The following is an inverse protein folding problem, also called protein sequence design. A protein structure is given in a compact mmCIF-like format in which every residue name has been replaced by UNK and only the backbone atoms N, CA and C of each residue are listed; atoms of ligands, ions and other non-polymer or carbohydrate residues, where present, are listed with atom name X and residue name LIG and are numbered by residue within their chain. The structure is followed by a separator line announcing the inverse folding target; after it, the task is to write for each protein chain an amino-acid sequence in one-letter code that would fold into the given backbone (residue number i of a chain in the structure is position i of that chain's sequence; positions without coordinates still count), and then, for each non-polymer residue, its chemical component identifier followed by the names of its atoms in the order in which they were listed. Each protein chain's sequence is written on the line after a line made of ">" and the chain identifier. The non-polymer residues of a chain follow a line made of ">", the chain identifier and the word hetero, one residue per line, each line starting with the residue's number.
data_IF_879029087355
#
_entry.id   IF_879029087355
#
_cell.length_a   1.000
_cell.length_b   1.000
_cell.length_c   1.000
_cell.angle_alpha   90.00
_cell.angle_beta   90.00
_cell.angle_gamma   90.00
#
_symmetry.space_group_name_H-M   'P 1'
#
loop_
_entity.id
_entity.type
_entity.pdbx_description
1 polymer ?
#
# COMPACT_ATOMS: atom_id res chain seq x y z
N UNK A 1 14.96 -22.65 29.59
CA UNK A 1 14.25 -21.70 29.58
C UNK A 1 13.65 -21.71 27.78
N UNK A 2 11.66 -22.10 28.00
CA UNK A 2 11.93 -22.48 27.03
C UNK A 2 10.90 -21.20 26.33
N UNK A 3 12.03 -20.90 25.03
CA UNK A 3 11.74 -19.92 24.51
C UNK A 3 10.13 -19.92 23.81
N UNK A 4 9.34 -19.65 24.01
CA UNK A 4 7.63 -20.25 23.14
C UNK A 4 8.17 -19.45 22.08
N UNK A 5 8.37 -20.03 21.09
CA UNK A 5 8.20 -19.52 19.33
C UNK A 5 7.32 -19.39 19.22
N UNK A 6 6.81 -17.80 19.15
CA UNK A 6 5.39 -17.88 18.92
C UNK A 6 5.49 -18.15 17.19
N UNK A 7 4.87 -19.03 17.09
CA UNK A 7 4.60 -20.00 15.86
C UNK A 7 3.74 -18.07 15.07
N UNK A 8 4.23 -17.93 13.59
CA UNK A 8 3.90 -17.10 13.08
C UNK A 8 2.38 -17.92 12.56
N UNK A 9 1.19 -16.74 12.59
CA UNK A 9 -0.09 -17.47 12.58
C UNK A 9 -0.65 -17.30 11.43
N UNK A 10 -1.16 -19.15 10.75
CA UNK A 10 -1.17 -19.04 9.79
C UNK A 10 -1.93 -18.08 8.50
N UNK A 11 -3.30 -17.66 9.26
CA UNK A 11 -4.17 -16.75 9.27
C UNK A 11 -3.67 -15.47 8.42
N UNK A 12 -2.24 -14.72 9.07
CA UNK A 12 -1.64 -13.41 8.62
C UNK A 12 -1.32 -14.04 7.21
N UNK A 13 -0.66 -15.05 7.02
CA UNK A 13 0.46 -15.50 5.93
C UNK A 13 -0.96 -15.70 4.45
N UNK A 14 -2.14 -16.63 5.17
CA UNK A 14 -3.53 -16.38 4.04
C UNK A 14 -3.63 -14.81 3.63
N UNK A 15 -4.06 -13.84 4.28
CA UNK A 15 -4.23 -12.31 4.23
C UNK A 15 -3.68 -11.91 3.37
N UNK A 16 -2.26 -12.17 3.79
CA UNK A 16 -0.69 -11.64 2.96
C UNK A 16 -1.05 -11.92 0.96
N UNK A 17 -0.80 -13.37 1.58
CA UNK A 17 -1.25 -13.63 0.03
C UNK A 17 -2.64 -13.48 -0.89
N UNK A 18 -4.00 -13.32 -0.43
CA UNK A 18 -5.25 -12.77 -0.83
C UNK A 18 -4.72 -11.16 -1.44
N UNK A 19 -4.19 -10.28 -0.21
CA UNK A 19 -4.30 -9.48 -0.56
C UNK A 19 -3.06 -9.05 -2.01
N UNK A 20 -1.42 -9.80 -1.97
CA UNK A 20 -1.15 -9.51 -2.91
C UNK A 20 -1.60 -10.22 -3.96
N UNK A 21 -2.60 -11.41 -4.17
CA UNK A 21 -3.08 -11.61 -5.19
C UNK A 21 -3.88 -10.56 -5.64
N UNK A 22 -4.76 -9.81 -5.00
CA UNK A 22 -5.89 -8.77 -5.36
C UNK A 22 -5.08 -7.98 -5.98
N UNK A 23 -3.93 -7.20 -5.17
CA UNK A 23 -3.05 -6.57 -6.30
C UNK A 23 -2.30 -6.42 -7.15
N UNK A 24 -1.60 -7.75 -7.40
CA UNK A 24 -1.43 -8.33 -8.53
C UNK A 24 -2.87 -8.47 -10.10
N UNK A 25 -3.83 -8.85 -9.14
CA UNK A 25 -5.14 -8.88 -10.37
C UNK A 25 -5.58 -7.28 -10.68
N UNK A 26 -5.43 -6.36 -10.03
CA UNK A 26 -5.62 -5.03 -10.16
C UNK A 26 -4.59 -4.47 -11.36
N UNK A 27 -3.51 -5.00 -11.18
CA UNK A 27 -2.32 -4.30 -12.03
C UNK A 27 -2.20 -5.04 -13.57
N UNK A 28 -3.03 -6.30 -13.28
CA UNK A 28 -3.06 -7.33 -14.59
C UNK A 28 -4.19 -7.16 -15.82
N UNK A 29 -3.79 -7.34 -16.79
CA UNK A 29 -4.82 -7.47 -17.90
C UNK A 29 -5.79 -8.38 -17.25
N UNK A 30 -7.40 -8.60 -17.48
CA UNK A 30 -7.94 -7.55 -18.24
C UNK A 30 -8.31 -6.43 -17.37
N UNK A 31 -8.25 -6.01 -15.74
CA UNK A 31 -8.79 -5.10 -15.32
C UNK A 31 -7.62 -3.88 -15.39
N UNK A 32 -6.47 -3.97 -15.69
CA UNK A 32 -5.60 -2.40 -16.13
C UNK A 32 -5.95 -2.67 -17.76
N UNK A 33 -5.93 -3.32 -18.53
CA UNK A 33 -6.38 -2.80 -19.72
C UNK A 33 -8.01 -2.14 -20.04
N UNK A 34 -8.73 -2.99 -19.42
CA UNK A 34 -10.03 -2.09 -19.72
C UNK A 34 -10.33 -1.08 -18.40
N UNK A 35 -9.62 -0.15 -17.80
CA UNK A 35 -9.82 0.70 -16.92
C UNK A 35 -9.20 1.87 -17.85
N UNK A 36 -8.08 1.23 -18.59
CA UNK A 36 -7.61 2.83 -19.32
C UNK A 36 -8.52 3.32 -20.41
N UNK A 37 -9.39 2.40 -20.50
CA UNK A 37 -10.67 2.58 -21.33
C UNK A 37 -11.99 2.74 -21.15
N UNK A 38 -12.45 2.36 -20.12
CA UNK A 38 -13.69 2.52 -19.36
C UNK A 38 -13.55 3.02 -17.90
N UNK A 39 -14.20 4.15 -17.56
CA UNK A 39 -14.21 5.01 -16.33
C UNK A 39 -14.72 3.54 -15.40
N UNK A 40 -15.74 2.90 -15.56
CA UNK A 40 -16.34 1.80 -14.67
C UNK A 40 -15.25 0.78 -14.31
N UNK A 41 -14.51 0.48 -15.08
CA UNK A 41 -12.97 -0.79 -14.63
C UNK A 41 -12.38 0.08 -14.04
N UNK A 42 -11.64 1.32 -14.11
CA UNK A 42 -10.83 2.58 -13.41
C UNK A 42 -11.27 2.46 -11.96
N UNK A 43 -12.44 2.71 -11.80
CA UNK A 43 -13.28 2.61 -10.34
C UNK A 43 -12.94 0.85 -10.09
N UNK A 44 -13.38 0.30 -10.37
CA UNK A 44 -13.08 -1.18 -9.95
C UNK A 44 -11.52 -1.10 -9.45
N UNK A 45 -10.63 -1.20 -10.64
CA UNK A 45 -9.05 -1.16 -10.18
C UNK A 45 -8.82 -0.16 -8.64
N UNK A 46 -9.19 0.82 -8.55
CA UNK A 46 -8.95 1.57 -7.72
C UNK A 46 -9.74 0.86 -6.26
N UNK A 47 -10.80 0.33 -6.20
CA UNK A 47 -11.64 0.09 -5.21
C UNK A 47 -10.95 -1.09 -4.42
N UNK A 48 -10.25 -2.25 -6.04
CA UNK A 48 -10.11 -2.97 -5.48
C UNK A 48 -8.73 -3.14 -4.85
N UNK A 49 -8.01 -2.19 -5.44
CA UNK A 49 -6.53 -1.73 -4.29
C UNK A 49 -6.73 -1.43 -3.10
N UNK A 50 -7.59 -0.47 -2.91
CA UNK A 50 -7.93 0.28 -1.92
C UNK A 50 -8.98 -0.10 -0.63
N UNK A 51 -9.77 -1.10 -1.26
CA UNK A 51 -10.73 -1.70 -0.44
C UNK A 51 -10.61 -3.29 -0.09
N UNK A 52 -9.74 -3.83 -0.85
CA UNK A 52 -9.42 -5.09 -1.04
C UNK A 52 -7.76 -5.66 -0.15
N UNK A 53 -7.05 -4.94 -1.43
CA UNK A 53 -5.47 -5.45 -1.46
C UNK A 53 -5.17 -4.67 -0.27
N UNK A 54 -5.37 -3.23 -0.16
CA UNK A 54 -4.34 -2.76 1.02
C UNK A 54 -4.69 -3.19 2.43
N UNK A 55 -6.02 -3.15 2.97
CA UNK A 55 -7.00 -4.08 4.18
C UNK A 55 -5.79 -5.08 4.24
N UNK A 56 -5.78 -6.17 3.44
CA UNK A 56 -5.63 -7.10 3.60
C UNK A 56 -3.90 -7.44 3.70
N UNK A 57 -3.59 -6.79 3.01
CA UNK A 57 -1.62 -6.34 3.15
C UNK A 57 -1.56 -5.97 4.55
N UNK A 58 -2.36 -4.86 4.80
CA UNK A 58 -2.11 -4.60 6.22
C UNK A 58 -2.69 -5.37 7.17
N UNK A 59 -3.48 -6.12 7.31
CA UNK A 59 -3.37 -7.41 7.75
C UNK A 59 -2.76 -8.65 8.23
N UNK A 60 -1.94 -8.92 6.64
CA UNK A 60 -1.16 -9.62 7.14
C UNK A 60 0.21 -9.28 7.60
N UNK A 61 0.43 -8.02 8.04
CA UNK A 61 1.47 -7.70 8.24
C UNK A 61 2.99 -7.94 7.91
N UNK A 62 3.15 -7.80 6.76
CA UNK A 62 4.31 -8.40 5.74
C UNK A 62 5.41 -7.99 6.30
N UNK A 63 5.58 -6.41 7.26
CA UNK A 63 6.73 -5.56 7.07
C UNK A 63 7.90 -6.61 8.55
N UNK A 64 6.80 -7.32 9.22
CA UNK A 64 7.74 -8.20 10.21
C UNK A 64 8.50 -9.14 9.84
N UNK A 65 7.82 -9.71 8.88
CA UNK A 65 8.77 -11.13 7.82
C UNK A 65 9.78 -10.55 7.17
N UNK A 66 9.24 -9.65 6.27
CA UNK A 66 10.05 -8.87 5.21
C UNK A 66 11.27 -8.67 5.94
N UNK A 67 11.33 -7.47 7.31
CA UNK A 67 12.55 -7.43 7.58
C UNK A 67 13.30 -8.14 8.62
N UNK A 68 13.06 -9.01 8.52
CA UNK A 68 13.52 -10.44 9.47
C UNK A 68 14.65 -11.17 8.34
N UNK A 69 13.94 -11.14 7.07
CA UNK A 69 14.62 -11.41 6.07
C UNK A 69 16.18 -10.81 5.01
N UNK A 70 15.50 -9.56 5.46
CA UNK A 70 17.06 -8.78 4.86
C UNK A 70 18.26 -8.48 5.55
N UNK A 71 19.50 -8.66 4.88
CA UNK A 71 20.75 -9.08 5.54
C UNK A 71 20.97 -7.93 6.60
N UNK A 72 21.65 -8.35 7.40
CA UNK A 72 21.75 -7.54 8.73
C UNK A 72 22.51 -6.52 8.72
N UNK A 73 23.49 -6.52 7.43
CA UNK A 73 23.98 -4.81 7.45
C UNK A 73 23.00 -4.30 6.64
N UNK A 74 22.26 -4.02 5.83
CA UNK A 74 21.17 -3.54 5.76
C UNK A 74 19.76 -3.05 7.07
N UNK A 75 19.74 -3.83 7.66
CA UNK A 75 18.74 -4.03 8.30
C UNK A 75 19.53 -2.67 9.70
N UNK A 76 20.63 -2.97 10.05
CA UNK A 76 21.43 -2.47 11.32
C UNK A 76 21.95 -1.00 10.58
N UNK A 77 22.36 -1.08 9.43
CA UNK A 77 22.85 0.21 8.87
C UNK A 77 22.18 0.97 8.03
N UNK A 78 20.80 0.75 7.87
CA UNK A 78 20.18 1.82 7.57
C UNK A 78 18.51 1.75 8.10
N UNK A 79 18.02 0.39 8.23
CA UNK A 79 16.55 0.62 8.54
C UNK A 79 16.60 1.01 9.72
N UNK A 80 17.16 0.56 10.71
CA UNK A 80 17.06 0.96 12.47
C UNK A 80 17.54 2.31 12.36
N UNK A 81 18.64 3.25 11.54
CA UNK A 81 18.92 4.70 12.27
C UNK A 81 18.11 5.35 11.53
N UNK A 82 17.16 4.91 10.28
CA UNK A 82 16.24 5.86 9.54
C UNK A 82 15.11 5.64 10.38
N UNK A 83 14.59 4.35 10.85
CA UNK A 83 13.28 3.74 11.95
C UNK A 83 13.18 4.69 13.09
N UNK A 84 14.94 5.55 13.74
CA UNK A 84 14.85 5.95 15.35
C UNK A 84 15.09 7.45 14.56
N UNK A 85 15.12 8.07 13.31
CA UNK A 85 14.90 9.50 13.08
C UNK A 85 13.81 10.13 13.56
N UNK A 86 13.90 11.14 14.76
CA UNK A 86 12.98 11.84 14.51
C UNK A 86 11.62 12.11 13.50
N UNK A 87 12.47 12.55 12.64
CA UNK A 87 11.56 12.89 11.75
C UNK A 87 10.73 12.16 10.89
N UNK A 88 10.72 11.24 10.57
CA UNK A 88 10.62 9.74 9.90
C UNK A 88 9.87 8.89 11.13
N UNK A 89 9.98 9.14 12.31
CA UNK A 89 8.63 8.50 13.12
C UNK A 89 7.87 9.76 13.69
N UNK A 90 8.07 10.70 13.14
CA UNK A 90 6.88 11.99 13.62
C UNK A 90 6.23 11.92 12.45
N UNK A 91 6.53 11.86 11.03
CA UNK A 91 5.72 11.45 10.02
C UNK A 91 4.91 10.03 10.18
N UNK A 92 5.38 9.00 10.64
CA UNK A 92 5.10 7.66 10.10
C UNK A 92 3.50 7.59 11.45
N UNK A 93 4.04 8.73 12.70
CA UNK A 93 2.69 8.79 13.30
C UNK A 93 2.21 9.42 13.36
N UNK A 94 2.31 10.46 12.56
CA UNK A 94 0.84 11.79 11.68
C UNK A 94 0.17 10.40 10.63
N UNK A 95 1.16 10.28 9.32
CA UNK A 95 0.24 9.58 8.63
C UNK A 95 -0.69 8.26 8.92
N UNK A 96 -0.38 7.41 10.43
CA UNK A 96 -1.21 6.56 11.25
C UNK A 96 -2.16 6.87 11.98
N UNK A 97 -1.93 8.63 12.32
CA UNK A 97 -3.38 8.73 13.08
C UNK A 97 -4.54 8.71 12.26
N UNK A 98 -5.74 7.89 13.03
CA UNK A 98 -7.22 7.58 12.05
C UNK A 98 -7.47 8.84 10.92
N UNK A 99 -7.29 10.16 11.32
CA UNK A 99 -8.15 11.39 11.11
C UNK A 99 -7.04 12.30 9.65
N UNK A 100 -5.96 11.77 10.56
CA UNK A 100 -4.77 11.99 8.72
C UNK A 100 -4.98 10.95 8.06
N UNK A 101 -5.46 9.89 8.18
CA UNK A 101 -5.36 9.34 7.01
C UNK A 101 -6.51 9.14 6.07
N UNK A 102 -8.01 9.51 6.96
CA UNK A 102 -8.87 9.59 6.55
C UNK A 102 -8.81 10.80 5.77
N UNK A 103 -7.85 12.04 6.30
CA UNK A 103 -8.27 13.66 5.67
C UNK A 103 -7.08 13.12 4.27
N UNK A 104 -5.91 12.57 4.64
CA UNK A 104 -5.21 11.79 3.08
C UNK A 104 -6.25 11.01 1.78
N UNK A 105 -6.74 10.79 2.67
CA UNK A 105 -7.79 9.32 1.84
C UNK A 105 -8.80 9.93 1.35
N UNK A 106 -9.48 10.57 1.62
CA UNK A 106 -10.83 11.63 1.41
C UNK A 106 -10.29 12.26 -0.24
N UNK A 107 -8.97 13.15 1.00
CA UNK A 107 -8.47 14.53 0.04
C UNK A 107 -8.03 14.11 -1.06
N UNK A 108 -7.12 12.82 -1.12
CA UNK A 108 -6.67 12.58 -2.17
C UNK A 108 -7.50 11.69 -3.31
N UNK A 109 -8.74 11.31 -3.08
CA UNK A 109 -10.11 10.65 -3.40
C UNK A 109 -10.49 12.06 -4.70
N UNK A 110 -10.76 13.14 -3.94
CA UNK A 110 -10.98 14.33 -4.83
C UNK A 110 -10.06 15.01 -5.43
N UNK A 111 -9.06 14.95 -5.26
CA UNK A 111 -7.38 15.58 -5.43
C UNK A 111 -7.23 14.56 -7.60
N UNK A 112 -7.07 13.70 -6.96
CA UNK A 112 -6.75 12.70 -8.68
C UNK A 112 -8.19 12.53 -9.23
N UNK A 113 -9.45 13.23 -8.83
CA UNK A 113 -10.70 13.48 -10.03
C UNK A 113 -10.51 15.04 -10.30
N UNK A 114 -9.98 15.45 -10.11
CA UNK A 114 -9.69 17.19 -10.63
C UNK A 114 -9.51 16.59 -11.52
N UNK A 115 -10.11 17.22 -13.12
CA UNK A 115 -9.90 17.04 -14.30
C UNK A 115 -8.22 17.05 -14.56
N UNK A 116 -7.29 18.24 -14.17
CA UNK A 116 -5.74 18.58 -14.28
C UNK A 116 -5.21 17.40 -14.02
N UNK A 117 -5.67 17.13 -12.72
CA UNK A 117 -4.84 15.76 -11.98
C UNK A 117 -4.86 14.23 -12.61
N UNK A 118 -6.42 14.00 -13.36
CA UNK A 118 -7.15 13.22 -14.07
C UNK A 118 -6.38 12.84 -15.15
N UNK A 119 -6.54 13.62 -15.74
CA UNK A 119 -5.94 13.40 -17.41
C UNK A 119 -4.53 13.66 -17.12
N UNK A 120 -3.38 14.21 -16.27
CA UNK A 120 -1.97 14.30 -15.96
C UNK A 120 -1.61 12.90 -15.84
N UNK A 121 -2.55 12.14 -15.20
CA UNK A 121 -2.41 10.75 -14.34
C UNK A 121 -3.05 9.62 -15.75
N UNK A 122 -3.78 9.78 -16.31
CA UNK A 122 -4.02 9.30 -17.74
C UNK A 122 -2.98 9.29 -18.71
N UNK A 123 -2.57 10.51 -18.83
CA UNK A 123 -1.54 10.60 -20.25
C UNK A 123 0.17 10.36 -19.83
N UNK A 124 0.38 10.10 -18.43
CA UNK A 124 1.97 9.78 -17.63
C UNK A 124 1.48 9.06 -16.82
N UNK A 125 2.31 7.50 -16.95
CA UNK A 125 2.14 6.68 -16.52
C UNK A 125 2.94 6.75 -14.78
N UNK A 126 4.23 7.41 -14.84
CA UNK A 126 4.68 8.08 -13.70
C UNK A 126 3.76 8.50 -12.41
N UNK A 127 2.67 9.73 -13.18
CA UNK A 127 1.60 10.14 -12.46
C UNK A 127 0.46 9.05 -11.81
N UNK A 128 0.14 8.39 -12.59
CA UNK A 128 -0.44 7.04 -12.23
C UNK A 128 -0.04 5.87 -11.57
N UNK A 129 1.26 5.75 -11.37
CA UNK A 129 1.59 4.92 -10.25
C UNK A 129 1.72 5.60 -9.22
N UNK A 130 1.98 7.02 -8.84
CA UNK A 130 1.80 7.82 -7.58
C UNK A 130 0.36 7.95 -7.33
N UNK A 131 -0.40 7.67 -8.02
CA UNK A 131 -1.87 8.10 -7.71
C UNK A 131 -2.58 6.75 -6.94
N UNK A 132 -2.06 5.09 -8.08
CA UNK A 132 -1.81 3.86 -7.36
C UNK A 132 -1.29 4.14 -6.20
N UNK A 133 -0.06 4.56 -5.45
CA UNK A 133 0.42 4.86 -4.38
C UNK A 133 -0.14 5.34 -3.34
N UNK A 134 -0.93 6.35 -3.80
CA UNK A 134 -1.44 7.20 -2.35
C UNK A 134 -2.55 6.22 -2.00
N UNK A 135 -3.10 5.51 -2.89
CA UNK A 135 -4.19 4.91 -2.28
C UNK A 135 -3.75 3.59 -1.36
N UNK A 136 -2.45 3.40 -1.20
CA UNK A 136 -1.77 2.55 -0.02
C UNK A 136 -1.34 3.38 1.16
N UNK A 137 -2.24 5.12 1.63
CA UNK A 137 -2.17 5.85 2.46
C UNK A 137 -3.35 5.95 3.33
#
# INVERSE_FOLDING_TARGET
>A
MRRMRRSWPFWRTTLFFLGLGAFIAALAPPIDGEAAIFFSWHMVQHMLLTVVAAPLLLLGAPVRPLLRGLPSVVRTGVIRPLARAQMVRALVHAVRHPLVAAALYVGGLYAWHLPDLYDAALLDARIHLIEHAWFFL
#
